data_IF_268391339627
#
_entry.id   IF_268391339627
#
_cell.length_a   1.000
_cell.length_b   1.000
_cell.length_c   1.000
_cell.angle_alpha   90.00
_cell.angle_beta   90.00
_cell.angle_gamma   90.00
#
_symmetry.space_group_name_H-M   'P 1'
#
loop_
_entity.id
_entity.type
_entity.pdbx_description
1 polymer ?
#
# COMPACT_ATOMS: atom_id res chain seq x y z
N UNK A 1 11.14 -20.17 13.67
CA UNK A 1 11.45 -19.70 12.68
C UNK A 1 10.75 -18.15 12.32
N UNK A 2 11.85 -16.99 12.48
CA UNK A 2 11.54 -15.70 12.35
C UNK A 2 11.45 -15.77 10.70
N UNK A 3 9.85 -15.14 10.49
CA UNK A 3 9.28 -15.03 9.07
C UNK A 3 10.13 -13.97 8.85
N UNK A 4 10.66 -14.15 7.73
CA UNK A 4 11.21 -13.18 6.57
C UNK A 4 10.13 -12.04 7.00
N UNK A 5 9.81 -10.71 6.39
CA UNK A 5 9.24 -9.85 6.96
C UNK A 5 8.75 -9.38 5.17
N UNK A 6 8.90 -10.64 4.74
CA UNK A 6 8.39 -9.72 2.95
C UNK A 6 7.25 -9.68 2.37
N UNK A 7 6.93 -8.99 1.17
CA UNK A 7 5.73 -8.97 0.55
C UNK A 7 4.90 -10.07 0.18
N UNK A 8 5.91 -11.00 -0.17
CA UNK A 8 5.48 -12.39 -0.50
C UNK A 8 5.29 -12.94 0.83
N UNK A 9 5.80 -13.26 1.84
CA UNK A 9 5.60 -13.72 3.01
C UNK A 9 4.26 -13.07 3.43
N UNK A 10 3.58 -11.85 3.31
CA UNK A 10 2.62 -11.43 4.00
C UNK A 10 1.42 -11.61 2.76
N UNK A 11 1.66 -11.76 1.48
CA UNK A 11 0.68 -12.31 0.54
C UNK A 11 0.16 -13.87 0.92
N UNK A 12 1.13 -14.79 1.45
CA UNK A 12 1.21 -15.88 1.61
C UNK A 12 0.52 -15.95 3.31
N UNK A 13 0.23 -14.80 3.69
CA UNK A 13 -0.58 -15.19 5.18
C UNK A 13 -1.57 -14.87 5.21
N UNK A 14 -1.51 -13.69 3.90
CA UNK A 14 -3.69 -13.64 3.67
C UNK A 14 -4.09 -14.90 2.70
N UNK A 15 -3.63 -15.59 2.01
CA UNK A 15 -3.68 -16.99 1.85
C UNK A 15 -4.38 -17.43 3.08
N UNK A 16 -3.87 -17.97 3.76
CA UNK A 16 -3.63 -19.08 4.62
C UNK A 16 -4.51 -18.38 5.99
N UNK A 17 -4.53 -17.07 5.94
CA UNK A 17 -5.99 -16.54 6.62
C UNK A 17 -7.15 -16.76 5.58
N UNK A 18 -7.55 -16.36 4.53
CA UNK A 18 -7.84 -17.07 3.72
C UNK A 18 -8.77 -18.38 4.07
N UNK A 19 -7.78 -19.54 4.25
CA UNK A 19 -7.71 -21.03 4.25
C UNK A 19 -8.44 -21.38 5.96
N UNK A 20 -8.37 -20.55 6.38
CA UNK A 20 -8.60 -20.58 8.27
C UNK A 20 -9.79 -20.52 8.01
N UNK A 21 -10.55 -18.95 7.31
CA UNK A 21 -11.95 -18.79 7.49
C UNK A 21 -12.50 -19.23 6.47
N UNK A 22 -12.00 -20.26 5.70
CA UNK A 22 -12.95 -21.07 4.93
C UNK A 22 -13.20 -20.17 3.87
N UNK A 23 -12.52 -19.11 3.64
CA UNK A 23 -13.34 -18.10 2.38
C UNK A 23 -12.07 -18.84 0.83
N UNK A 24 -13.07 -19.07 0.06
CA UNK A 24 -12.69 -20.09 -1.62
C UNK A 24 -12.18 -19.03 -2.04
N UNK A 25 -12.41 -17.92 -2.05
CA UNK A 25 -12.96 -16.67 -2.97
C UNK A 25 -12.79 -14.80 -2.27
N UNK A 26 -12.51 -14.16 -2.74
CA UNK A 26 -12.85 -13.19 -1.88
C UNK A 26 -12.34 -11.62 -2.89
N UNK A 27 -13.29 -10.32 -2.92
CA UNK A 27 -12.60 -8.93 -3.33
C UNK A 27 -11.76 -8.78 -2.45
N UNK A 28 -10.65 -8.28 -2.82
CA UNK A 28 -9.27 -7.77 -2.26
C UNK A 28 -9.25 -6.29 -2.08
N UNK A 29 -9.21 -5.46 -1.08
CA UNK A 29 -9.14 -4.27 -1.33
C UNK A 29 -7.95 -3.95 -0.54
N UNK A 30 -6.93 -3.36 -1.37
CA UNK A 30 -5.64 -2.49 -0.30
C UNK A 30 -5.02 -1.11 -0.96
N UNK A 31 -4.78 -0.92 0.66
CA UNK A 31 -4.36 0.31 0.53
C UNK A 31 -2.47 0.33 0.33
N UNK A 32 -1.77 0.84 -0.84
CA UNK A 32 -0.37 1.46 -0.41
C UNK A 32 0.13 -0.53 -0.37
N UNK A 33 0.92 -0.50 0.61
CA UNK A 33 1.54 -2.14 0.70
C UNK A 33 0.35 -2.94 0.55
N UNK A 34 -0.83 -2.45 1.00
CA UNK A 34 -1.98 -3.44 1.18
C UNK A 34 -2.70 -3.75 -0.60
N UNK A 35 -2.24 -3.10 -1.53
CA UNK A 35 -2.74 -3.45 -2.64
C UNK A 35 -1.45 -3.79 -3.36
N UNK A 36 -0.29 -3.88 -3.34
CA UNK A 36 0.97 -4.32 -3.59
C UNK A 36 0.22 -6.09 -3.05
N UNK A 37 0.39 -6.06 -1.58
CA UNK A 37 -0.17 -7.99 -0.99
C UNK A 37 -1.21 -8.52 -2.29
N UNK A 38 -2.15 -7.88 -1.88
CA UNK A 38 -3.59 -7.77 -3.25
C UNK A 38 -2.88 -8.36 -4.52
N UNK A 39 -2.02 -7.91 -5.17
CA UNK A 39 -1.67 -8.10 -6.64
C UNK A 39 -1.14 -9.48 -6.49
N UNK A 40 0.25 -9.11 -5.42
CA UNK A 40 0.45 -10.71 -5.11
C UNK A 40 0.15 -11.75 -4.74
N UNK A 41 -0.87 -11.74 -4.63
CA UNK A 41 -2.28 -12.86 -3.69
C UNK A 41 -2.84 -12.91 -5.25
N UNK A 42 -3.65 -12.22 -6.02
CA UNK A 42 -4.19 -12.58 -7.35
C UNK A 42 -3.07 -13.27 -7.85
N UNK A 43 -1.77 -12.59 -8.30
CA UNK A 43 -0.65 -13.91 -9.09
C UNK A 43 -0.10 -15.24 -8.65
N UNK A 44 -0.10 -14.79 -7.24
CA UNK A 44 0.23 -16.74 -6.29
C UNK A 44 -0.64 -17.64 -6.45
N UNK A 45 -2.44 -16.64 -6.62
CA UNK A 45 -3.52 -17.56 -6.07
C UNK A 45 -5.19 -17.00 -6.96
N UNK A 46 -4.47 -17.17 -8.53
CA UNK A 46 -5.59 -16.61 -9.12
C UNK A 46 -6.79 -16.81 -8.72
N UNK A 47 -7.42 -18.26 -8.22
CA UNK A 47 -8.81 -18.75 -7.98
C UNK A 47 -9.43 -18.17 -6.35
N UNK A 48 -8.68 -17.48 -5.49
CA UNK A 48 -9.02 -17.19 -4.43
C UNK A 48 -9.09 -15.48 -4.68
N UNK A 49 -8.71 -14.74 -5.62
CA UNK A 49 -8.89 -13.06 -5.88
C UNK A 49 -10.21 -13.43 -6.87
N UNK A 50 -11.55 -12.79 -6.64
CA UNK A 50 -12.33 -12.53 -7.60
C UNK A 50 -12.27 -11.02 -8.18
N UNK A 51 -11.81 -10.02 -7.51
CA UNK A 51 -11.96 -8.95 -8.07
C UNK A 51 -10.55 -7.70 -7.04
N UNK A 52 -10.04 -6.80 -7.59
CA UNK A 52 -9.30 -6.13 -6.53
C UNK A 52 -9.76 -4.96 -6.83
N UNK A 53 -9.26 -4.12 -5.62
CA UNK A 53 -9.53 -2.81 -5.33
C UNK A 53 -8.32 -2.37 -4.56
N UNK A 54 -7.78 -1.42 -5.47
CA UNK A 54 -5.71 -0.93 -5.34
C UNK A 54 -6.44 0.70 -5.00
N UNK A 55 -5.86 0.87 -4.04
CA UNK A 55 -5.96 2.33 -4.05
C UNK A 55 -4.14 3.36 -3.24
N UNK A 56 -3.78 4.14 -3.82
CA UNK A 56 -2.35 4.78 -3.86
C UNK A 56 -1.22 3.38 -3.99
N UNK A 57 -1.35 2.27 -4.67
CA UNK A 57 -0.73 0.89 -4.22
C UNK A 57 0.85 0.83 -4.54
N UNK A 58 1.64 0.45 -3.95
CA UNK A 58 3.07 -0.04 -4.19
C UNK A 58 3.49 -0.97 -5.27
N UNK A 59 4.55 -1.12 -5.43
CA UNK A 59 4.17 -2.60 -6.79
C UNK A 59 5.09 -2.48 -7.79
N UNK A 60 4.96 -0.88 -7.88
CA UNK A 60 5.97 0.19 -9.34
C UNK A 60 6.74 0.94 -8.62
N UNK A 61 6.63 2.15 -8.37
CA UNK A 61 7.17 2.90 -8.47
C UNK A 61 6.95 4.09 -7.25
N UNK A 62 7.94 3.87 -6.15
CA UNK A 62 7.42 4.87 -5.12
C UNK A 62 7.76 6.48 -4.69
N UNK A 63 7.80 7.27 -4.26
CA UNK A 63 8.62 8.12 -4.17
C UNK A 63 9.42 8.31 -2.54
N UNK A 64 9.19 7.93 -1.82
CA UNK A 64 9.16 8.15 0.15
C UNK A 64 9.51 6.76 0.65
N UNK A 65 9.63 5.59 0.08
CA UNK A 65 9.49 4.17 1.15
C UNK A 65 11.48 4.19 0.68
N UNK A 66 12.05 4.36 0.99
CA UNK A 66 13.66 4.64 0.68
C UNK A 66 14.03 5.53 2.27
N UNK A 67 13.86 6.48 2.75
CA UNK A 67 14.36 6.90 3.41
C UNK A 67 14.04 6.88 4.58
N UNK A 68 15.39 6.75 5.47
CA UNK A 68 15.38 6.67 6.63
C UNK A 68 15.02 7.64 7.81
N UNK A 69 14.27 7.61 8.73
CA UNK A 69 13.52 8.63 9.33
C UNK A 69 14.92 8.93 10.34
N UNK A 70 15.72 10.19 9.65
CA UNK A 70 17.34 10.61 10.15
C UNK A 70 16.60 11.13 11.95
N UNK A 71 15.48 11.99 11.86
CA UNK A 71 15.39 12.74 13.09
C UNK A 71 14.25 11.83 13.67
N UNK A 72 13.69 10.66 13.98
CA UNK A 72 12.66 9.76 14.52
C UNK A 72 12.47 10.07 15.97
N UNK A 73 13.02 11.07 16.66
CA UNK A 73 13.22 11.50 18.09
C UNK A 73 12.66 13.29 17.63
N UNK A 74 12.59 13.27 16.97
CA UNK A 74 11.47 14.93 16.95
C UNK A 74 10.25 14.85 16.18
N UNK A 75 9.46 15.32 17.33
CA UNK A 75 7.81 15.20 17.12
C UNK A 75 7.30 15.87 15.90
N UNK A 76 7.66 16.86 15.64
CA UNK A 76 7.24 18.25 14.98
C UNK A 76 7.73 17.51 13.25
N UNK A 77 9.28 17.08 13.10
CA UNK A 77 9.42 16.27 12.18
C UNK A 77 8.27 15.12 11.57
N UNK A 78 7.85 14.36 12.93
CA UNK A 78 7.33 13.15 12.32
C UNK A 78 5.68 13.81 11.98
N UNK A 79 5.02 14.73 12.78
CA UNK A 79 4.58 15.48 12.03
C UNK A 79 4.31 15.75 10.79
N UNK A 80 4.88 16.77 10.24
CA UNK A 80 5.02 17.05 8.95
C UNK A 80 4.94 16.08 7.64
N UNK A 81 5.64 14.92 8.46
CA UNK A 81 5.92 13.33 7.46
C UNK A 81 4.65 12.96 7.24
N UNK A 82 3.79 12.80 8.48
CA UNK A 82 2.04 12.40 8.57
C UNK A 82 1.22 13.19 7.83
N UNK A 83 1.68 14.06 7.99
CA UNK A 83 0.75 15.10 7.33
C UNK A 83 0.69 15.11 5.59
N UNK A 84 2.11 14.83 5.45
CA UNK A 84 2.07 15.24 3.75
C UNK A 84 1.94 13.88 2.95
N UNK A 85 0.92 12.50 4.19
CA UNK A 85 0.39 11.62 3.36
C UNK A 85 -0.88 11.98 2.26
N UNK A 86 -1.12 13.21 3.07
CA UNK A 86 -2.42 13.29 3.20
C UNK A 86 -2.61 15.02 2.06
N UNK A 87 -3.58 15.31 1.12
CA UNK A 87 -3.93 15.92 0.83
C UNK A 87 -4.05 17.61 1.76
N UNK A 88 -5.55 17.13 2.82
CA UNK A 88 -5.94 17.82 3.95
C UNK A 88 -4.90 17.68 4.81
N UNK A 89 -3.52 18.29 5.52
CA UNK A 89 -3.41 17.78 6.51
C UNK A 89 -3.74 17.58 7.57
N UNK A 90 -5.04 18.49 8.26
CA UNK A 90 -5.89 18.34 9.33
C UNK A 90 -6.49 16.40 9.58
N UNK A 91 -6.54 16.14 8.32
CA UNK A 91 -6.61 14.66 8.65
C UNK A 91 -5.23 13.76 9.68
N UNK A 92 -3.84 14.16 9.40
CA UNK A 92 -3.23 13.81 10.32
C UNK A 92 -3.18 14.35 11.71
N UNK A 93 -4.49 14.13 12.43
CA UNK A 93 -5.06 14.25 13.89
C UNK A 93 -3.88 14.12 14.90
N UNK A 94 -3.58 14.61 15.83
CA UNK A 94 -2.94 14.39 17.09
C UNK A 94 -2.30 13.00 17.06
N UNK A 95 -3.48 12.23 17.67
CA UNK A 95 -3.80 10.49 17.89
C UNK A 95 -3.22 9.96 16.48
N UNK A 96 -2.93 10.57 15.07
CA UNK A 96 -2.23 9.43 14.31
C UNK A 96 -0.86 10.08 14.17
N UNK A 97 -0.44 11.56 14.88
CA UNK A 97 0.37 11.98 15.11
C UNK A 97 1.40 11.10 15.61
N UNK A 98 1.09 10.85 16.81
CA UNK A 98 1.40 9.89 17.96
C UNK A 98 1.46 8.56 17.98
N UNK A 99 0.37 8.08 17.37
CA UNK A 99 0.98 6.46 16.56
C UNK A 99 2.18 6.65 16.23
N UNK A 100 1.74 7.05 14.97
CA UNK A 100 3.50 7.59 14.09
C UNK A 100 4.45 7.10 14.80
N UNK A 101 4.38 8.80 15.66
CA UNK A 101 5.68 8.87 16.72
C UNK A 101 6.24 7.47 17.24
N UNK A 102 4.99 7.22 17.76
CA UNK A 102 5.62 5.85 19.30
C UNK A 102 5.98 4.48 18.34
N UNK A 103 5.54 4.85 17.32
CA UNK A 103 5.89 3.58 16.19
C UNK A 103 6.89 3.73 15.26
N UNK A 104 7.81 4.59 15.13
CA UNK A 104 9.33 4.72 14.47
C UNK A 104 9.84 4.83 15.62
N UNK A 105 9.67 4.64 17.33
CA UNK A 105 10.69 4.94 18.05
C UNK A 105 10.78 3.43 19.09
N UNK A 106 9.93 2.76 18.45
CA UNK A 106 10.20 1.53 18.90
C UNK A 106 10.84 0.87 17.80
N UNK A 107 12.07 -0.08 18.82
CA UNK A 107 12.99 -0.90 17.66
C UNK A 107 12.70 -1.46 17.31
N UNK A 108 11.56 -2.27 17.81
CA UNK A 108 11.28 -3.61 16.70
C UNK A 108 10.10 -3.06 15.58
N UNK A 109 9.19 -2.30 16.03
CA UNK A 109 8.22 -2.01 14.98
C UNK A 109 9.06 -1.51 13.69
N UNK A 110 10.23 -0.38 13.78
CA UNK A 110 11.10 0.07 13.21
C UNK A 110 11.66 -0.58 12.01
N UNK A 111 12.40 -1.97 12.78
CA UNK A 111 13.27 -3.04 12.18
C UNK A 111 12.02 -3.78 10.85
N UNK A 112 10.82 -3.88 11.19
CA UNK A 112 10.12 -4.80 10.48
C UNK A 112 9.51 -3.77 9.61
N UNK A 113 9.38 -2.85 9.95
CA UNK A 113 8.69 -1.58 8.68
C UNK A 113 9.83 -1.41 7.92
N UNK A 114 10.76 -1.07 8.51
CA UNK A 114 11.84 -1.09 7.09
C UNK A 114 12.42 -2.45 6.11
N UNK A 115 12.28 -3.59 7.31
CA UNK A 115 12.30 -4.67 6.33
C UNK A 115 11.33 -4.85 4.95
N UNK A 116 9.81 -4.41 5.69
CA UNK A 116 8.51 -4.44 4.36
C UNK A 116 8.71 -3.34 3.91
N UNK A 117 9.09 -2.16 3.83
CA UNK A 117 9.51 -1.43 2.86
C UNK A 117 10.81 -1.75 1.87
N UNK A 118 11.85 -2.00 1.72
CA UNK A 118 12.43 -2.34 1.47
C UNK A 118 12.42 -3.76 0.56
N UNK A 119 11.40 -4.44 0.93
CA UNK A 119 11.04 -6.31 0.26
C UNK A 119 9.97 -5.21 -0.75
N UNK A 120 9.33 -4.33 -0.50
CA UNK A 120 7.90 -3.38 -1.64
C UNK A 120 8.76 -2.97 -2.63
N UNK A 121 10.05 -2.17 -2.27
CA UNK A 121 10.69 -1.32 -3.38
C UNK A 121 11.59 -2.63 -4.24
N UNK A 122 11.76 -3.46 -4.34
CA UNK A 122 12.54 -4.29 -4.36
C UNK A 122 11.87 -5.40 -5.66
N UNK A 123 10.54 -5.28 -4.92
CA UNK A 123 9.66 -6.47 -5.60
C UNK A 123 8.81 -5.26 -7.01
N UNK A 124 9.12 -5.13 -7.90
CA UNK A 124 8.14 -4.49 -8.77
C UNK A 124 7.83 -5.69 -9.52
N UNK A 125 6.54 -5.19 -10.44
CA UNK A 125 5.24 -6.15 -10.74
C UNK A 125 5.15 -5.46 -12.35
N UNK A 126 6.18 -5.12 -12.96
CA UNK A 126 5.56 -4.59 -13.84
C UNK A 126 5.84 -5.37 -14.96
N UNK A 127 7.00 -7.04 -15.09
CA UNK A 127 6.60 -7.75 -16.25
C UNK A 127 5.75 -8.78 -15.90
N UNK A 128 4.74 -8.95 -14.23
CA UNK A 128 3.97 -9.42 -14.16
C UNK A 128 2.10 -8.97 -14.02
N UNK A 129 2.11 -7.88 -14.51
CA UNK A 129 0.66 -7.02 -14.29
C UNK A 129 0.20 -7.44 -15.72
N UNK A 130 0.80 -7.25 -16.91
CA UNK A 130 0.32 -7.69 -18.32
C UNK A 130 -0.21 -8.82 -18.04
N UNK A 131 0.04 -9.79 -17.52
CA UNK A 131 -0.39 -11.27 -17.24
C UNK A 131 -1.17 -11.44 -16.34
N UNK A 132 -2.02 -10.93 -15.74
CA UNK A 132 -2.89 -10.88 -14.34
C UNK A 132 -4.21 -10.22 -15.66
N UNK A 133 -5.04 -11.41 -14.85
CA UNK A 133 -6.60 -11.29 -15.71
C UNK A 133 -7.71 -11.01 -14.49
N UNK A 134 -6.83 -10.86 -13.49
CA UNK A 134 -8.38 -10.24 -12.32
C UNK A 134 -8.84 -8.52 -12.53
N UNK A 135 -9.81 -8.89 -12.45
CA UNK A 135 -11.01 -7.59 -12.45
C UNK A 135 -9.59 -6.35 -11.65
N UNK A 136 -9.52 -5.70 -12.00
CA UNK A 136 -9.10 -4.53 -11.29
C UNK A 136 -9.43 -3.32 -11.04
N UNK A 137 -10.04 -2.61 -9.97
CA UNK A 137 -10.49 -1.05 -9.84
C UNK A 137 -9.49 -0.13 -8.63
N UNK A 138 -9.11 0.65 -10.07
CA UNK A 138 -8.05 1.61 -9.21
C UNK A 138 -8.54 2.78 -8.82
N UNK A 139 -8.32 3.26 -7.63
CA UNK A 139 -8.96 3.85 -6.95
C UNK A 139 -7.87 5.40 -6.70
N UNK A 140 -7.32 6.46 -7.30
CA UNK A 140 -6.18 7.25 -6.96
C UNK A 140 -6.39 8.60 -6.26
N UNK A 141 -5.66 9.20 -5.42
CA UNK A 141 -5.78 10.59 -5.05
C UNK A 141 -4.85 11.50 -6.49
N UNK A 142 -5.44 12.53 -6.99
CA UNK A 142 -4.62 13.39 -7.57
C UNK A 142 -3.74 13.48 -7.00
N UNK A 143 -3.45 14.00 -5.63
CA UNK A 143 -2.31 14.38 -5.18
C UNK A 143 -1.77 14.04 -4.01
N UNK A 144 -1.62 12.65 -4.53
CA UNK A 144 -0.59 11.34 -3.74
C UNK A 144 0.94 12.22 -4.23
N UNK A 145 1.50 11.99 -3.14
CA UNK A 145 2.97 12.75 -3.51
C UNK A 145 3.67 11.33 -2.56
N UNK A 146 3.13 10.32 -2.34
CA UNK A 146 3.72 9.06 -1.75
C UNK A 146 4.15 8.22 -3.27
N UNK A 147 2.67 7.21 -3.70
CA UNK A 147 2.58 6.87 -4.82
C UNK A 147 2.21 7.94 -5.82
N UNK A 148 2.76 8.67 -6.74
CA UNK A 148 2.77 9.70 -7.96
C UNK A 148 1.27 9.20 -8.80
N UNK A 149 0.55 10.40 -9.31
CA UNK A 149 -0.20 9.87 -10.27
C UNK A 149 0.13 8.88 -11.30
N UNK A 150 1.18 9.14 -11.87
CA UNK A 150 1.68 8.43 -13.28
C UNK A 150 1.72 7.01 -12.65
N UNK A 151 2.26 6.44 -11.55
CA UNK A 151 1.90 5.11 -11.11
C UNK A 151 1.03 4.71 -11.04
N UNK A 152 -0.68 5.52 -11.14
CA UNK A 152 -1.87 5.35 -11.52
C UNK A 152 -2.30 4.55 -12.64
N UNK A 153 -1.59 5.76 -13.76
CA UNK A 153 -1.55 5.87 -15.09
C UNK A 153 -0.95 4.57 -15.80
N UNK A 154 0.48 3.93 -14.75
CA UNK A 154 1.03 2.79 -15.04
C UNK A 154 0.57 1.46 -14.69
N UNK A 155 -0.48 1.31 -14.35
CA UNK A 155 -0.88 0.06 -13.08
C UNK A 155 -2.26 0.33 -14.12
N UNK A 156 -3.02 1.28 -14.62
CA UNK A 156 -4.05 1.35 -15.52
C UNK A 156 -3.29 0.57 -17.17
N UNK A 157 -2.33 1.24 -17.32
CA UNK A 157 -1.90 0.54 -19.09
C UNK A 157 -1.11 -0.68 -18.72
N UNK A 158 -1.09 -1.12 -18.06
CA UNK A 158 -0.24 -2.65 -17.87
C UNK A 158 -1.12 -3.62 -16.81
N UNK A 159 -2.31 -3.32 -16.53
CA UNK A 159 -3.67 -4.23 -16.47
C UNK A 159 -4.52 -4.71 -17.48
N UNK A 160 -4.19 -5.32 -17.90
CA UNK A 160 -5.02 -5.77 -19.10
C UNK A 160 -7.13 -5.29 -18.54
N UNK A 161 -7.03 -6.23 -17.19
CA UNK A 161 -8.54 -6.04 -17.26
C UNK A 161 -8.67 -5.20 -16.13
N UNK A 162 -8.32 -3.70 -16.14
CA UNK A 162 -9.17 -2.33 -15.04
C UNK A 162 -9.38 -1.14 -15.55
N UNK A 163 -9.88 -0.67 -14.18
CA UNK A 163 -10.57 0.88 -14.59
C UNK A 163 -10.24 1.91 -13.49
N UNK A 164 -9.32 2.75 -14.19
CA UNK A 164 -9.16 4.07 -12.86
C UNK A 164 -9.66 5.12 -12.48
N UNK A 165 -9.63 5.27 -11.28
CA UNK A 165 -11.25 6.63 -11.43
C UNK A 165 -9.97 7.39 -10.17
N UNK A 166 -10.11 8.69 -10.26
CA UNK A 166 -9.60 9.94 -9.80
C UNK A 166 -10.41 10.57 -8.55
N UNK A 167 -9.77 10.50 -7.23
CA UNK A 167 -9.94 11.77 -6.41
C UNK A 167 -9.29 12.51 -6.20
N UNK A 168 -10.19 13.80 -6.40
CA UNK A 168 -10.25 15.72 -6.44
C UNK A 168 -9.28 15.44 -5.05
N UNK A 169 -8.43 16.41 -4.77
CA UNK A 169 -8.20 16.94 -3.41
C UNK A 169 -8.08 15.54 -2.47
N UNK A 170 -7.30 14.66 -3.10
CA UNK A 170 -6.99 13.80 -1.82
C UNK A 170 -5.57 13.18 -2.04
N UNK A 171 -4.96 12.76 -1.36
CA UNK A 171 -3.75 11.98 -1.20
C UNK A 171 -3.32 10.97 -1.31
N UNK A 172 -2.56 10.26 -0.40
CA UNK A 172 -2.19 8.86 -0.45
C UNK A 172 -3.42 7.90 -0.18
N UNK A 173 -4.21 8.39 1.26
CA UNK A 173 -4.98 7.66 2.12
C UNK A 173 -6.40 7.91 1.72
N UNK A 174 -7.10 7.68 0.27
CA UNK A 174 -8.64 8.45 0.38
C UNK A 174 -9.68 7.36 0.51
N UNK A 175 -9.94 6.04 1.23
CA UNK A 175 -10.84 5.85 2.72
C UNK A 175 -10.14 6.91 4.06
N UNK A 176 -9.42 7.78 4.20
CA UNK A 176 -9.53 8.74 5.26
C UNK A 176 -9.77 10.09 4.91
N UNK A 177 -9.77 10.50 3.54
CA UNK A 177 -9.97 11.89 3.42
C UNK A 177 -11.55 11.99 2.46
N UNK A 178 -11.72 10.64 2.05
CA UNK A 178 -13.35 10.67 1.35
C UNK A 178 -13.96 9.23 1.59
N UNK A 179 -14.09 9.30 2.65
CA UNK A 179 -15.07 7.51 3.33
C UNK A 179 -16.30 7.43 3.13
N UNK A 180 -17.00 8.60 2.08
CA UNK A 180 -18.36 8.22 1.51
C UNK A 180 -18.19 7.94 0.09
#
# INVERSE_FOLDING_TARGET
PILKTTVKNLALHVSKFMDFMELEEAIILGNSLGGHIGLLLAKLFPSKVKALVITGSSGLYENSMGESYPKRGDYEYIKEKAQNVFYDPNIATKEIVDEVYASVNDRNKLIRTLAIAKSAIRHNMADDLPKMHTPTCIIWGKNDTVTPPEVANEFNRLLPDSALYWIDQCGHAPMMEHPE
#
